data_IF_522567070599
#
_entry.id   IF_522567070599
#
_cell.length_a   1.000
_cell.length_b   1.000
_cell.length_c   1.000
_cell.angle_alpha   90.00
_cell.angle_beta   90.00
_cell.angle_gamma   90.00
#
_symmetry.space_group_name_H-M   'P 1'
#
loop_
_entity.id
_entity.type
_entity.pdbx_description
1 polymer ?
#
# COMPACT_ATOMS: atom_id res chain seq x y z
N UNK A 1 -5.58 -4.62 -19.11
CA UNK A 1 -4.66 -3.84 -20.31
C UNK A 1 -3.82 -3.42 -19.36
N UNK A 2 -2.69 -2.17 -20.08
CA UNK A 2 -1.72 -1.97 -20.12
C UNK A 2 -1.37 -1.04 -20.68
N UNK A 3 -1.01 0.43 -20.63
CA UNK A 3 -0.69 1.15 -21.49
C UNK A 3 0.83 0.68 -21.93
N UNK A 4 1.43 0.83 -23.16
CA UNK A 4 2.64 0.48 -23.64
C UNK A 4 2.97 1.74 -24.70
N UNK A 5 2.28 2.73 -25.29
CA UNK A 5 2.84 3.92 -25.93
C UNK A 5 1.79 5.21 -25.76
N UNK A 6 2.04 6.19 -25.65
CA UNK A 6 1.95 6.90 -26.10
C UNK A 6 1.96 8.18 -27.54
N UNK A 7 1.12 8.60 -28.47
CA UNK A 7 1.50 9.49 -28.99
C UNK A 7 1.31 11.16 -28.77
N UNK A 8 2.77 11.40 -28.87
CA UNK A 8 2.30 13.26 -28.19
C UNK A 8 2.55 13.85 -29.07
N UNK A 9 1.77 14.97 -29.44
CA UNK A 9 2.22 16.32 -30.58
C UNK A 9 1.60 17.53 -29.70
N UNK A 10 2.26 18.39 -29.58
CA UNK A 10 2.10 20.03 -29.21
C UNK A 10 1.61 19.80 -28.36
N UNK A 11 1.88 19.15 -27.15
CA UNK A 11 1.71 19.03 -25.60
C UNK A 11 0.12 18.33 -25.46
N UNK A 12 0.14 17.70 -26.16
CA UNK A 12 -1.50 17.13 -26.22
C UNK A 12 -1.12 15.45 -26.93
N UNK A 13 -1.47 14.50 -25.66
CA UNK A 13 -1.78 13.08 -26.18
C UNK A 13 -2.52 13.03 -27.40
N UNK A 14 -2.30 12.19 -28.57
CA UNK A 14 -3.13 12.29 -29.55
C UNK A 14 -3.54 10.31 -29.49
N UNK A 15 -3.02 9.80 -29.37
CA UNK A 15 -3.74 8.24 -28.98
C UNK A 15 -2.63 7.52 -28.01
N UNK A 16 -3.12 6.43 -27.35
CA UNK A 16 -2.44 5.55 -26.54
C UNK A 16 -2.91 4.28 -26.98
N UNK A 17 -1.83 3.34 -27.06
CA UNK A 17 -1.33 2.16 -27.20
C UNK A 17 -1.48 1.20 -25.89
N UNK A 18 -2.44 0.54 -25.83
CA UNK A 18 -3.01 -0.46 -24.94
C UNK A 18 -2.72 -2.03 -25.56
N UNK A 19 -2.03 -2.60 -24.46
CA UNK A 19 -1.64 -4.30 -24.33
C UNK A 19 -2.97 -5.15 -23.45
N UNK A 20 -3.37 -5.76 -24.46
CA UNK A 20 -4.08 -6.66 -23.46
C UNK A 20 -3.53 -8.13 -22.37
N UNK A 21 -3.10 -8.45 -21.68
CA UNK A 21 -2.51 -9.45 -21.38
C UNK A 21 -3.42 -11.13 -21.91
N UNK A 22 -4.95 -10.92 -21.56
CA UNK A 22 -6.01 -11.76 -21.59
C UNK A 22 -6.06 -12.48 -23.26
N UNK A 23 -5.54 -11.36 -23.87
CA UNK A 23 -6.18 -11.76 -25.43
C UNK A 23 -4.36 -11.82 -25.95
N UNK A 24 -3.31 -11.24 -25.95
CA UNK A 24 -2.00 -10.53 -26.24
C UNK A 24 -2.21 -9.92 -27.31
N UNK A 25 -3.18 -8.59 -27.70
CA UNK A 25 -3.34 -7.85 -28.62
C UNK A 25 -3.32 -6.38 -28.00
N UNK A 26 -2.81 -5.50 -29.27
CA UNK A 26 -2.24 -4.15 -29.01
C UNK A 26 -3.87 -3.94 -29.29
N UNK A 27 -4.21 -2.49 -28.89
CA UNK A 27 -5.17 -1.80 -29.49
C UNK A 27 -4.85 -0.27 -29.33
N UNK A 28 -4.86 0.71 -30.13
CA UNK A 28 -4.62 2.27 -30.25
C UNK A 28 -6.42 2.82 -29.49
N UNK A 29 -5.63 3.36 -28.61
CA UNK A 29 -7.13 4.79 -28.51
C UNK A 29 -7.27 5.99 -28.34
N UNK A 30 -8.03 6.80 -29.29
CA UNK A 30 -8.54 8.07 -29.45
C UNK A 30 -9.48 8.58 -28.64
N UNK A 31 -8.93 9.60 -28.07
CA UNK A 31 -9.68 10.47 -27.44
C UNK A 31 -9.82 11.95 -27.38
N UNK A 32 -10.12 13.21 -26.96
CA UNK A 32 -10.23 14.33 -26.40
C UNK A 32 -9.19 14.78 -25.06
N UNK A 33 -10.14 13.58 -24.29
CA UNK A 33 -9.40 13.67 -23.08
C UNK A 33 -8.77 12.59 -22.19
N UNK A 34 -7.24 12.29 -21.70
CA UNK A 34 -6.97 11.12 -20.95
C UNK A 34 -6.98 10.72 -19.81
N UNK A 35 -7.34 9.55 -19.00
CA UNK A 35 -7.43 10.27 -17.46
C UNK A 35 -6.68 8.66 -16.87
N UNK A 36 -5.18 9.17 -16.77
CA UNK A 36 -4.46 7.78 -15.93
C UNK A 36 -5.03 7.78 -14.39
N UNK A 37 -5.62 6.44 -14.30
CA UNK A 37 -5.96 5.78 -13.73
C UNK A 37 -5.80 4.57 -12.95
N UNK A 38 -4.13 4.23 -13.53
CA UNK A 38 -3.30 3.31 -13.37
C UNK A 38 -2.43 3.69 -12.22
N UNK A 39 -2.55 1.84 -11.24
CA UNK A 39 -1.60 2.29 -10.26
C UNK A 39 -0.41 3.16 -9.64
N UNK A 40 0.18 2.83 -10.35
CA UNK A 40 2.01 3.55 -10.74
C UNK A 40 1.89 4.92 -11.82
N UNK A 41 0.93 5.53 -12.30
CA UNK A 41 0.90 6.54 -13.18
C UNK A 41 1.63 6.15 -14.85
N UNK A 42 1.13 4.98 -15.18
CA UNK A 42 1.92 4.04 -16.53
C UNK A 42 1.90 5.26 -17.81
N UNK A 43 0.93 5.88 -17.61
CA UNK A 43 0.91 7.05 -18.89
C UNK A 43 2.10 7.99 -18.90
N UNK A 44 2.19 8.55 -17.76
CA UNK A 44 3.11 9.27 -17.37
C UNK A 44 4.76 9.53 -18.11
N UNK A 45 5.03 8.41 -17.52
CA UNK A 45 6.55 8.44 -18.55
C UNK A 45 6.24 8.08 -20.25
N UNK A 46 5.19 7.63 -20.55
CA UNK A 46 4.84 7.40 -22.19
C UNK A 46 4.79 8.47 -22.77
N UNK A 47 3.68 9.36 -21.74
CA UNK A 47 3.33 10.82 -22.44
C UNK A 47 4.71 11.56 -21.78
N UNK A 48 5.71 11.07 -21.83
CA UNK A 48 6.95 12.44 -21.42
C UNK A 48 6.38 13.32 -20.43
N UNK A 49 5.56 13.41 -19.98
CA UNK A 49 4.95 13.77 -18.35
C UNK A 49 5.87 13.89 -16.94
N UNK A 50 6.47 14.78 -16.67
CA UNK A 50 7.12 15.29 -15.54
C UNK A 50 6.30 14.53 -13.99
N UNK A 51 7.49 13.76 -13.48
CA UNK A 51 6.83 13.00 -11.98
C UNK A 51 8.33 13.26 -11.22
N UNK A 52 7.78 12.68 -9.49
CA UNK A 52 8.80 12.50 -8.91
C UNK A 52 8.46 11.10 -8.21
N UNK A 53 9.26 10.23 -8.17
CA UNK A 53 9.38 9.04 -7.06
C UNK A 53 10.13 8.95 -6.07
N UNK A 54 9.85 8.20 -5.48
CA UNK A 54 10.78 7.81 -4.29
C UNK A 54 10.70 9.17 -2.85
N UNK A 55 11.98 9.31 -2.31
CA UNK A 55 11.63 10.53 -1.15
C UNK A 55 12.11 11.95 -1.86
N UNK A 56 11.30 12.78 -1.62
CA UNK A 56 11.63 14.40 -2.49
C UNK A 56 12.35 14.56 -1.24
N UNK A 57 13.09 16.34 -0.93
CA UNK A 57 13.98 16.73 0.30
C UNK A 57 13.44 17.83 0.29
N UNK A 58 13.55 18.53 1.66
CA UNK A 58 13.12 19.66 2.23
C UNK A 58 12.93 20.76 0.93
N UNK A 59 14.20 20.68 0.41
CA UNK A 59 14.40 21.64 0.03
C UNK A 59 13.62 21.71 -1.18
N UNK A 60 13.30 20.74 -1.71
CA UNK A 60 12.16 20.59 -2.70
C UNK A 60 10.83 20.74 -2.53
N UNK A 61 10.15 20.32 -1.13
CA UNK A 61 8.33 20.72 -1.22
C UNK A 61 8.63 21.53 0.07
N UNK A 62 9.97 21.77 0.47
CA UNK A 62 9.48 22.66 2.25
C UNK A 62 8.71 22.23 3.54
N UNK A 63 8.41 20.83 2.97
CA UNK A 63 7.83 20.49 3.97
C UNK A 63 8.18 20.29 5.37
N UNK A 64 7.52 20.11 6.87
CA UNK A 64 8.45 20.24 8.01
C UNK A 64 9.38 19.08 8.07
N UNK A 65 8.65 17.73 7.88
CA UNK A 65 9.21 16.45 8.05
C UNK A 65 9.66 15.48 6.96
N UNK A 66 10.28 16.91 5.84
CA UNK A 66 10.67 16.18 4.62
C UNK A 66 12.03 15.77 5.08
N UNK A 67 12.94 14.70 4.40
CA UNK A 67 14.63 14.66 4.30
C UNK A 67 14.94 15.38 4.00
N UNK A 68 15.93 15.47 4.93
CA UNK A 68 17.15 16.64 3.85
C UNK A 68 17.47 16.00 2.81
N UNK A 69 17.73 15.46 2.44
CA UNK A 69 18.05 15.15 1.16
C UNK A 69 17.32 13.87 -0.09
N UNK A 70 17.11 13.98 -1.09
CA UNK A 70 16.15 13.20 -2.06
C UNK A 70 16.98 12.24 -2.21
N UNK A 71 16.07 11.03 -2.49
CA UNK A 71 16.20 9.92 -2.79
C UNK A 71 15.29 9.64 -3.68
N UNK A 72 15.80 9.33 -4.74
CA UNK A 72 14.28 9.42 -6.07
C UNK A 72 14.49 7.58 -6.42
N UNK A 73 15.26 6.48 -5.63
CA UNK A 73 15.30 5.24 -5.48
C UNK A 73 15.34 4.53 -4.69
N UNK A 74 14.62 5.50 -3.24
CA UNK A 74 13.65 4.94 -2.04
C UNK A 74 12.04 5.00 -2.08
N UNK A 75 11.46 3.94 -2.68
CA UNK A 75 10.80 3.50 -2.55
C UNK A 75 10.20 2.83 -1.15
N UNK A 76 8.45 3.29 -0.84
CA UNK A 76 7.87 2.75 0.22
C UNK A 76 7.44 1.15 -0.47
N UNK A 77 7.19 0.53 0.70
CA UNK A 77 6.78 -0.94 0.34
C UNK A 77 5.21 -1.24 -0.43
N UNK A 78 5.55 -2.39 -1.10
CA UNK A 78 4.31 -2.21 -1.60
C UNK A 78 4.02 -4.09 -1.10
N UNK A 79 2.26 -4.49 -1.41
CA UNK A 79 2.03 -5.69 -0.53
C UNK A 79 1.01 -6.77 -1.58
N UNK A 80 1.35 -7.72 -1.53
CA UNK A 80 0.55 -9.28 -2.26
C UNK A 80 -0.44 -9.16 -1.76
N UNK A 81 -1.76 -8.58 -1.31
CA UNK A 81 -2.62 -8.64 -0.40
C UNK A 81 -3.27 -10.38 -0.87
N UNK A 82 -4.34 -10.90 0.38
CA UNK A 82 -4.75 -12.02 0.11
C UNK A 82 -5.84 -11.99 1.16
N UNK A 83 -7.18 -12.63 0.60
CA UNK A 83 -8.38 -13.06 1.88
C UNK A 83 -7.87 -14.04 2.34
N UNK A 84 -8.21 -14.58 3.48
CA UNK A 84 -8.56 -15.76 4.27
C UNK A 84 -10.19 -15.76 5.13
N UNK A 85 -10.17 -17.20 5.52
CA UNK A 85 -11.35 -17.29 6.48
C UNK A 85 -10.90 -18.53 7.10
N UNK A 86 -11.33 -18.70 8.67
CA UNK A 86 -10.98 -19.48 9.55
C UNK A 86 -12.15 -21.31 9.83
N UNK A 87 -11.69 -22.20 9.42
CA UNK A 87 -12.27 -23.45 9.34
C UNK A 87 -11.71 -24.15 10.51
N UNK A 88 -13.06 -24.00 11.97
CA UNK A 88 -12.25 -24.50 12.95
C UNK A 88 -12.39 -26.44 12.73
N UNK A 89 -11.45 -26.44 12.97
CA UNK A 89 -11.12 -28.12 13.31
C UNK A 89 -10.65 -28.74 12.42
N UNK A 90 -10.81 -28.31 10.84
CA UNK A 90 -10.12 -28.38 9.78
C UNK A 90 -8.93 -27.90 9.19
N UNK A 91 -8.18 -28.62 8.46
CA UNK A 91 -6.61 -28.58 7.98
C UNK A 91 -6.44 -27.56 6.46
N UNK A 92 -5.77 -26.71 6.79
CA UNK A 92 -6.12 -25.98 5.17
C UNK A 92 -4.88 -25.49 4.45
N UNK A 93 -3.78 -26.36 5.09
CA UNK A 93 -2.16 -25.91 6.19
C UNK A 93 -1.82 -25.73 4.51
N UNK A 94 -1.20 -24.96 3.88
CA UNK A 94 -0.80 -24.70 2.77
C UNK A 94 0.57 -25.50 2.27
N UNK A 95 1.13 -25.70 0.89
CA UNK A 95 2.59 -26.29 0.70
C UNK A 95 2.99 -25.24 1.11
N UNK A 96 4.41 -25.53 1.69
CA UNK A 96 5.52 -24.69 2.25
C UNK A 96 5.92 -23.86 0.58
N UNK A 97 5.81 -22.98 1.60
CA UNK A 97 6.52 -21.43 0.00
C UNK A 97 7.93 -21.46 -0.08
N UNK A 98 8.73 -21.20 -1.44
CA UNK A 98 9.93 -21.76 -1.92
C UNK A 98 10.63 -20.91 -0.71
N UNK A 99 10.38 -19.76 -0.80
CA UNK A 99 11.20 -18.47 0.10
C UNK A 99 11.04 -18.25 1.77
N UNK A 100 10.42 -19.77 2.19
CA UNK A 100 10.01 -19.69 3.50
C UNK A 100 10.89 -19.61 4.08
N UNK A 101 11.83 -20.61 3.82
CA UNK A 101 13.14 -20.37 4.66
C UNK A 101 13.90 -19.19 4.48
N UNK A 102 13.43 -18.45 3.93
CA UNK A 102 14.29 -17.08 4.00
C UNK A 102 13.43 -16.04 4.82
N UNK A 103 12.20 -16.07 4.23
CA UNK A 103 11.63 -15.08 5.57
C UNK A 103 11.36 -15.21 6.58
N UNK A 104 11.47 -16.53 7.06
CA UNK A 104 11.28 -16.99 8.25
C UNK A 104 12.10 -16.62 9.72
N UNK A 105 13.50 -16.43 8.41
CA UNK A 105 14.71 -16.04 9.70
C UNK A 105 14.93 -14.73 8.89
N UNK A 106 14.22 -14.12 7.68
CA UNK A 106 14.56 -12.68 7.67
C UNK A 106 14.41 -11.61 9.19
N UNK A 107 15.46 -10.70 9.17
CA UNK A 107 15.34 -9.73 10.23
C UNK A 107 15.64 -8.21 9.42
N UNK A 108 14.42 -7.74 9.41
CA UNK A 108 14.83 -6.28 8.82
C UNK A 108 16.10 -5.17 9.18
N UNK A 109 16.73 -4.73 8.24
CA UNK A 109 17.18 -3.33 8.94
C UNK A 109 16.55 -2.13 8.39
N UNK A 110 15.97 -1.92 9.50
CA UNK A 110 15.93 -0.50 9.24
C UNK A 110 15.80 0.25 10.28
N UNK A 111 15.12 1.85 10.12
CA UNK A 111 15.66 2.84 11.09
C UNK A 111 13.84 3.56 10.45
N UNK A 112 13.55 4.02 12.32
CA UNK A 112 13.66 3.35 13.77
C UNK A 112 13.49 1.51 12.97
N UNK A 113 14.89 1.22 14.02
CA UNK A 113 14.99 -0.49 14.68
C UNK A 113 13.58 -1.06 14.15
N UNK A 114 13.42 -2.60 13.12
CA UNK A 114 12.65 -3.36 13.88
C UNK A 114 12.41 -4.48 14.60
N UNK A 115 11.81 -4.76 15.57
CA UNK A 115 11.77 -5.25 16.67
C UNK A 115 11.89 -6.94 16.54
N UNK A 116 12.86 -7.32 15.55
CA UNK A 116 13.39 -9.01 15.65
C UNK A 116 13.08 -9.48 14.35
N UNK A 117 12.19 -10.81 14.52
CA UNK A 117 12.36 -11.28 12.58
C UNK A 117 10.72 -10.38 12.24
N UNK A 118 10.46 -10.42 10.81
CA UNK A 118 9.47 -10.11 9.90
C UNK A 118 8.04 -10.64 10.23
N UNK A 119 8.28 -12.08 10.39
CA UNK A 119 7.04 -12.90 10.72
C UNK A 119 6.91 -13.13 12.38
N UNK A 120 6.43 -12.37 13.09
CA UNK A 120 6.13 -12.23 14.16
C UNK A 120 4.93 -11.52 14.65
N UNK A 121 4.37 -11.32 15.84
CA UNK A 121 3.52 -10.69 15.91
C UNK A 121 3.57 -9.33 16.38
N UNK A 122 4.82 -8.78 16.36
CA UNK A 122 5.31 -7.46 16.33
C UNK A 122 5.90 -6.66 15.45
N UNK A 123 6.10 -5.23 15.63
CA UNK A 123 6.28 -4.31 14.52
C UNK A 123 6.53 -3.21 15.45
N UNK A 124 7.32 -2.00 14.77
CA UNK A 124 7.64 -1.00 15.02
C UNK A 124 6.29 -0.18 15.32
N UNK A 125 6.06 0.42 16.40
CA UNK A 125 4.91 1.77 15.78
C UNK A 125 5.15 2.88 15.57
N UNK A 126 4.08 3.42 14.17
CA UNK A 126 4.79 4.50 13.53
C UNK A 126 4.96 5.85 14.23
N UNK A 127 4.09 6.07 15.18
CA UNK A 127 4.48 6.93 16.23
C UNK A 127 5.29 7.18 17.06
N UNK A 128 5.45 6.38 18.02
CA UNK A 128 6.44 5.94 19.21
C UNK A 128 7.37 5.36 18.93
N UNK A 129 8.24 4.77 17.88
CA UNK A 129 9.09 4.36 17.21
C UNK A 129 9.47 2.91 18.06
N UNK A 130 8.19 2.69 19.20
CA UNK A 130 8.58 1.31 20.10
C UNK A 130 8.18 0.10 19.75
N UNK A 131 8.68 -0.77 20.24
CA UNK A 131 8.25 -2.12 19.55
C UNK A 131 6.27 -2.49 20.25
N UNK A 132 5.49 -3.08 19.53
CA UNK A 132 4.46 -3.04 19.60
C UNK A 132 3.57 -4.30 19.33
N UNK A 133 3.18 -5.16 20.33
CA UNK A 133 2.50 -6.36 19.47
C UNK A 133 1.05 -6.50 19.06
N UNK A 134 0.67 -7.29 18.42
CA UNK A 134 -0.12 -8.08 17.53
C UNK A 134 -0.76 -8.49 18.36
N UNK A 135 -2.16 -9.09 17.93
CA UNK A 135 -3.21 -10.09 18.88
C UNK A 135 -3.20 -10.46 16.90
N UNK A 136 -3.77 -11.96 17.16
CA UNK A 136 -4.01 -12.49 16.15
C UNK A 136 -5.14 -14.06 17.10
N UNK A 137 -6.38 -13.72 16.57
CA UNK A 137 -7.41 -14.86 17.19
C UNK A 137 -8.74 -14.82 16.40
N UNK A 138 -8.76 -15.96 15.17
CA UNK A 138 -10.13 -15.96 14.54
C UNK A 138 -11.47 -16.69 15.29
N UNK A 139 -12.42 -15.83 14.90
CA UNK A 139 -13.44 -16.00 15.74
C UNK A 139 -14.21 -15.13 17.35
N UNK A 140 -12.56 -14.25 17.51
CA UNK A 140 -12.95 -13.65 18.38
C UNK A 140 -12.85 -11.73 18.18
N UNK A 141 -13.67 -11.49 19.47
CA UNK A 141 -13.51 -9.71 19.33
C UNK A 141 -12.16 -9.37 19.75
N UNK A 142 -12.12 -7.66 19.87
CA UNK A 142 -10.94 -7.29 20.17
C UNK A 142 -10.59 -7.67 21.47
N UNK A 143 -9.16 -7.82 21.53
CA UNK A 143 -7.96 -7.80 22.74
C UNK A 143 -8.29 -6.20 23.13
N UNK A 144 -8.32 -6.80 24.91
CA UNK A 144 -8.20 -5.62 25.40
C UNK A 144 -6.54 -4.09 24.83
N UNK A 145 -6.81 -3.70 24.35
CA UNK A 145 -5.78 -2.54 24.10
C UNK A 145 -4.77 -3.30 23.09
N UNK A 146 -4.95 -3.92 22.64
CA UNK A 146 -4.24 -4.76 21.65
C UNK A 146 -4.98 -4.76 19.80
N UNK A 147 -4.68 -4.44 19.03
CA UNK A 147 -5.10 -4.66 17.70
C UNK A 147 -5.08 -6.39 17.66
N UNK A 148 -6.29 -6.76 17.15
CA UNK A 148 -6.65 -8.51 16.79
C UNK A 148 -7.13 -8.38 15.13
N UNK A 149 -5.70 -8.30 14.15
CA UNK A 149 -5.32 -8.80 13.26
C UNK A 149 -6.36 -9.13 12.62
N UNK A 150 -7.35 -10.25 12.83
CA UNK A 150 -8.40 -10.66 12.30
C UNK A 150 -9.46 -10.09 11.80
N UNK A 151 -9.58 -8.91 12.84
CA UNK A 151 -10.81 -8.01 12.83
C UNK A 151 -10.26 -6.79 11.69
N UNK A 152 -9.21 -6.53 11.54
CA UNK A 152 -8.25 -5.39 11.03
C UNK A 152 -8.86 -5.02 9.91
N UNK A 153 -8.66 -5.02 8.88
CA UNK A 153 -9.27 -5.31 7.57
C UNK A 153 -10.35 -6.78 7.31
N UNK A 154 -11.56 -6.92 8.18
CA UNK A 154 -12.74 -7.81 7.75
C UNK A 154 -13.36 -7.41 7.48
N UNK A 155 -13.22 -8.21 6.35
CA UNK A 155 -14.33 -7.11 4.93
C UNK A 155 -15.54 -8.13 4.67
N UNK A 156 -15.65 -9.25 5.38
CA UNK A 156 -17.21 -10.06 5.72
C UNK A 156 -16.95 -10.72 7.14
N UNK A 157 -17.97 -9.91 7.70
CA UNK A 157 -18.68 -10.15 9.16
C UNK A 157 -19.92 -11.45 9.05
N UNK A 158 -19.83 -12.72 9.34
CA UNK A 158 -21.13 -13.34 9.17
C UNK A 158 -21.96 -13.46 10.11
N UNK A 159 -21.73 -12.58 11.00
CA UNK A 159 -22.90 -12.08 12.37
C UNK A 159 -23.72 -10.84 11.35
N UNK A 160 -23.43 -10.45 10.16
CA UNK A 160 -23.92 -9.17 9.83
C UNK A 160 -25.47 -10.01 8.33
N UNK A 161 -25.32 -11.53 8.23
CA UNK A 161 -25.95 -12.42 7.66
C UNK A 161 -26.95 -13.52 8.13
N UNK A 162 -27.47 -13.75 7.86
CA UNK A 162 -28.53 -14.85 8.18
C UNK A 162 -27.93 -15.70 8.44
N UNK A 163 -28.13 -16.50 9.74
CA UNK A 163 -27.25 -17.95 10.59
C UNK A 163 -26.76 -18.91 9.29
N UNK A 164 -25.92 -19.26 8.76
CA UNK A 164 -25.12 -20.54 7.80
C UNK A 164 -25.28 -19.80 6.66
N UNK A 165 -25.49 -18.33 6.63
CA UNK A 165 -25.29 -18.02 4.99
C UNK A 165 -23.84 -18.29 4.49
N UNK A 166 -22.68 -17.94 5.34
CA UNK A 166 -21.37 -18.01 5.93
C UNK A 166 -20.50 -18.82 6.82
N UNK A 167 -19.73 -19.57 6.95
CA UNK A 167 -19.24 -20.58 7.55
C UNK A 167 -18.25 -19.55 8.55
N UNK A 168 -17.51 -18.79 8.18
CA UNK A 168 -16.96 -18.00 9.17
C UNK A 168 -17.03 -16.43 8.40
N UNK A 169 -16.12 -15.29 9.31
CA UNK A 169 -15.50 -14.20 8.73
C UNK A 169 -14.81 -14.10 7.82
N UNK A 170 -14.31 -13.54 6.79
CA UNK A 170 -13.34 -13.30 5.56
C UNK A 170 -12.44 -11.64 6.27
N UNK A 171 -11.32 -12.42 6.07
CA UNK A 171 -10.24 -10.95 6.55
C UNK A 171 -9.69 -10.89 5.64
N UNK A 172 -9.10 -9.83 5.60
CA UNK A 172 -8.04 -9.23 3.56
C UNK A 172 -6.78 -9.36 4.82
N UNK A 173 -5.61 -9.55 4.17
CA UNK A 173 -4.41 -9.55 4.77
C UNK A 173 -3.58 -8.36 4.25
N UNK A 174 -3.43 -7.52 4.56
CA UNK A 174 -2.47 -6.56 4.35
C UNK A 174 -1.87 -5.67 5.60
N UNK A 175 -0.64 -6.22 5.87
CA UNK A 175 -0.33 -6.40 7.51
C UNK A 175 0.83 -5.87 7.15
N UNK A 176 1.87 -5.35 8.20
CA UNK A 176 3.14 -4.95 8.43
C UNK A 176 3.68 -6.37 8.55
N UNK A 177 3.53 -7.32 8.34
CA UNK A 177 4.36 -9.04 8.09
C UNK A 177 4.46 -9.18 6.69
N UNK A 178 3.39 -8.46 5.97
CA UNK A 178 3.72 -8.71 4.38
C UNK A 178 3.68 -7.52 3.14
N UNK A 179 4.41 -6.38 3.99
CA UNK A 179 4.97 -5.29 3.29
C UNK A 179 6.60 -5.76 2.47
N UNK A 180 6.16 -5.52 1.17
CA UNK A 180 7.76 -5.66 0.71
C UNK A 180 8.21 -4.80 0.27
N UNK A 181 9.69 -4.82 0.80
CA UNK A 181 10.22 -3.51 0.65
C UNK A 181 11.89 -3.57 0.40
N UNK A 182 12.06 -4.88 -0.21
CA UNK A 182 13.31 -5.43 -0.89
C UNK A 182 13.64 -4.85 -2.46
N UNK A 183 13.01 -4.09 -2.96
CA UNK A 183 12.85 -3.63 -4.52
C UNK A 183 11.29 -3.09 -4.28
N UNK A 184 12.02 -2.38 -5.58
CA UNK A 184 10.97 -1.38 -6.43
C UNK A 184 9.91 -2.18 -7.53
N UNK A 185 9.16 -1.59 -7.71
CA UNK A 185 8.43 -2.08 -9.23
C UNK A 185 7.94 -0.66 -10.00
N UNK A 186 8.35 0.72 -9.72
CA UNK A 186 8.30 1.48 -10.09
C UNK A 186 9.27 1.70 -11.09
N UNK A 187 9.66 2.33 -12.64
CA UNK A 187 10.75 2.49 -12.88
C UNK A 187 12.19 1.78 -13.66
N UNK A 188 11.49 0.74 -13.16
CA UNK A 188 11.69 -0.69 -13.44
C UNK A 188 11.81 -1.57 -14.76
N UNK A 189 12.63 -2.57 -14.98
CA UNK A 189 12.35 -3.53 -15.96
C UNK A 189 11.56 -4.57 -16.42
N UNK A 190 10.64 -4.96 -16.81
CA UNK A 190 9.67 -5.67 -16.79
C UNK A 190 10.03 -7.14 -16.04
N UNK A 191 11.28 -7.54 -16.37
CA UNK A 191 11.88 -8.73 -15.49
C UNK A 191 11.86 -8.78 -13.83
N UNK A 192 12.49 -7.20 -13.75
CA UNK A 192 12.93 -6.59 -12.25
C UNK A 192 11.11 -6.40 -11.77
N UNK A 193 10.58 -6.07 -12.37
CA UNK A 193 9.37 -5.60 -11.90
C UNK A 193 8.54 -7.39 -11.34
N UNK A 194 8.52 -8.25 -12.53
CA UNK A 194 7.83 -9.64 -12.04
C UNK A 194 8.69 -10.34 -11.00
N UNK A 195 9.89 -9.75 -10.95
CA UNK A 195 10.55 -10.60 -9.56
C UNK A 195 10.15 -10.30 -8.59
N UNK A 196 10.59 -8.79 -8.34
CA UNK A 196 9.67 -8.18 -6.67
C UNK A 196 8.46 -9.03 -6.91
N UNK A 197 7.33 -8.69 -7.29
CA UNK A 197 6.09 -8.90 -7.44
C UNK A 197 6.20 -10.56 -7.29
N UNK A 198 6.57 -10.97 -7.42
CA UNK A 198 7.23 -12.75 -7.15
C UNK A 198 7.83 -12.89 -5.85
N UNK A 199 8.66 -12.13 -5.49
CA UNK A 199 8.90 -12.33 -3.93
C UNK A 199 8.01 -11.36 -2.97
N UNK A 200 7.28 -10.82 -3.51
CA UNK A 200 6.54 -9.98 -2.11
C UNK A 200 5.12 -11.48 -2.41
N UNK A 201 4.65 -12.00 -3.69
CA UNK A 201 3.76 -13.02 -3.35
C UNK A 201 4.57 -14.52 -2.72
N UNK A 202 5.78 -14.60 -2.45
CA UNK A 202 6.65 -15.60 -1.49
C UNK A 202 6.69 -14.86 -0.20
N UNK A 203 6.24 -14.11 0.24
CA UNK A 203 6.54 -13.08 1.36
C UNK A 203 4.72 -13.28 1.74
N UNK A 204 4.07 -12.94 1.11
CA UNK A 204 2.60 -13.04 1.75
C UNK A 204 1.89 -14.82 1.67
N UNK A 205 2.71 -15.55 1.27
CA UNK A 205 1.96 -16.82 1.35
C UNK A 205 3.20 -17.30 2.46
N UNK A 206 4.13 -17.15 2.46
CA UNK A 206 5.04 -17.55 3.79
C UNK A 206 4.51 -16.90 5.15
N UNK A 207 3.64 -15.62 5.25
CA UNK A 207 2.86 -15.02 6.59
C UNK A 207 1.85 -16.20 6.44
N UNK A 208 1.32 -16.55 5.75
CA UNK A 208 0.47 -17.34 6.05
C UNK A 208 0.48 -18.83 6.53
N UNK A 209 1.40 -19.41 5.69
CA UNK A 209 2.34 -20.85 6.03
C UNK A 209 2.83 -20.22 7.61
N UNK A 210 3.27 -19.74 8.06
CA UNK A 210 3.74 -19.30 9.51
C UNK A 210 2.44 -19.57 10.10
N UNK A 211 1.84 -18.51 9.95
CA UNK A 211 0.55 -18.54 10.72
C UNK A 211 -0.63 -19.61 11.09
N UNK A 212 -0.33 -20.78 9.80
CA UNK A 212 -0.92 -21.96 10.15
C UNK A 212 -0.10 -22.96 10.88
N UNK A 213 1.29 -22.83 10.41
CA UNK A 213 1.91 -23.90 11.12
C UNK A 213 2.92 -23.36 12.68
N UNK A 214 3.63 -22.00 12.60
CA UNK A 214 3.87 -22.11 13.64
C UNK A 214 3.69 -20.52 14.82
N UNK A 215 2.55 -20.11 13.94
CA UNK A 215 2.33 -18.50 15.11
C UNK A 215 1.95 -18.82 16.17
N UNK A 216 2.53 -18.11 16.94
CA UNK A 216 1.92 -17.89 18.78
C UNK A 216 0.37 -17.93 18.49
N UNK A 217 -0.42 -19.05 19.25
CA UNK A 217 -1.95 -18.42 19.26
C UNK A 217 -2.07 -17.92 21.20
N UNK A 218 -2.91 -16.65 21.23
CA UNK A 218 -3.47 -16.42 22.13
C UNK A 218 -3.61 -17.27 23.39
N UNK A 219 -4.52 -18.33 23.00
CA UNK A 219 -4.67 -19.32 24.06
C UNK A 219 -3.54 -20.48 24.43
N UNK A 220 -2.67 -19.81 23.86
CA UNK A 220 -1.09 -21.22 23.70
C UNK A 220 -1.32 -21.87 22.44
N UNK A 221 0.07 -22.68 22.62
CA UNK A 221 0.14 -23.12 21.40
C UNK A 221 0.74 -22.86 20.40
N UNK A 222 0.43 -23.53 18.86
CA UNK A 222 1.42 -23.13 17.83
C UNK A 222 0.20 -23.23 17.01
N UNK A 223 0.30 -22.52 15.79
CA UNK A 223 -0.43 -22.61 14.22
C UNK A 223 -2.05 -22.35 14.06
N UNK A 224 -2.43 -21.94 12.86
CA UNK A 224 -3.84 -22.04 12.81
C UNK A 224 -3.84 -22.91 11.40
N UNK A 225 -4.41 -24.17 11.77
CA UNK A 225 -4.28 -24.93 10.67
C UNK A 225 -5.63 -24.85 9.81
N UNK A 226 -6.61 -24.31 10.52
CA UNK A 226 -7.43 -23.85 10.05
C UNK A 226 -8.32 -22.43 8.98
N UNK A 227 -6.84 -21.97 8.91
CA UNK A 227 -6.76 -20.66 8.07
C UNK A 227 -6.84 -21.43 6.45
N UNK A 228 -8.04 -20.98 5.89
CA UNK A 228 -8.16 -21.18 4.54
C UNK A 228 -7.69 -20.04 3.17
N UNK A 229 -6.92 -19.95 2.76
CA UNK A 229 -6.65 -18.99 1.54
C UNK A 229 -7.85 -19.16 0.87
N UNK A 230 -8.20 -17.94 0.15
CA UNK A 230 -9.52 -17.83 -0.63
C UNK A 230 -9.52 -17.13 -2.07
N UNK A 231 -8.86 -17.95 -3.11
CA UNK A 231 -8.98 -17.28 -4.41
C UNK A 231 -10.47 -16.89 -5.00
N UNK A 232 -11.44 -17.70 -4.42
CA UNK A 232 -12.61 -17.32 -5.13
C UNK A 232 -13.04 -15.85 -4.55
N UNK A 233 -12.34 -15.11 -3.48
CA UNK A 233 -12.76 -14.32 -3.26
C UNK A 233 -11.59 -12.93 -3.71
N UNK A 234 -10.57 -13.49 -4.16
CA UNK A 234 -9.43 -12.72 -4.61
C UNK A 234 -9.52 -12.63 -6.49
N UNK A 235 -10.51 -13.40 -6.63
CA UNK A 235 -10.75 -14.03 -8.50
C UNK A 235 -9.14 -14.17 -8.62
N UNK A 236 -8.53 -15.25 -8.51
CA UNK A 236 -7.32 -15.46 -8.91
C UNK A 236 -6.81 -16.98 -8.47
N UNK A 237 -6.11 -17.74 -9.39
CA UNK A 237 -5.80 -18.93 -9.25
C UNK A 237 -4.69 -19.66 -8.47
N UNK A 238 -3.56 -18.54 -7.88
CA UNK A 238 -3.29 -18.23 -6.26
C UNK A 238 -3.85 -17.83 -5.31
N UNK A 239 -4.65 -17.14 -4.95
CA UNK A 239 -5.67 -16.51 -4.19
C UNK A 239 -5.31 -15.54 -3.67
N UNK A 240 -3.82 -14.76 -4.44
CA UNK A 240 -3.45 -13.39 -3.98
C UNK A 240 -4.09 -12.54 -4.74
N UNK A 241 -3.75 -11.19 -4.43
CA UNK A 241 -4.14 -10.14 -5.61
C UNK A 241 -3.91 -9.85 -6.66
N UNK A 242 -4.63 -9.40 -7.54
CA UNK A 242 -4.44 -9.51 -9.09
C UNK A 242 -3.08 -8.67 -9.48
N UNK A 243 -3.45 -7.41 -8.34
CA UNK A 243 -2.29 -6.69 -9.02
C UNK A 243 -1.78 -6.01 -6.97
N UNK A 244 -0.41 -5.55 -7.44
CA UNK A 244 0.23 -5.29 -5.40
C UNK A 244 -0.83 -4.07 -5.31
N UNK A 245 -1.07 -4.21 -3.88
CA UNK A 245 -1.37 -2.98 -3.63
C UNK A 245 -0.41 -1.87 -3.24
N UNK A 246 -0.64 -0.89 -4.11
CA UNK A 246 0.74 0.50 -3.82
C UNK A 246 0.62 1.76 -3.00
N UNK A 247 1.15 1.56 -2.08
CA UNK A 247 1.57 2.96 -1.58
C UNK A 247 2.12 4.39 -2.36
N UNK A 248 3.24 4.12 -2.60
CA UNK A 248 3.34 5.24 -3.70
C UNK A 248 3.84 4.78 -5.20
N UNK A 249 3.25 5.91 -5.85
CA UNK A 249 3.54 5.81 -7.54
C UNK A 249 4.02 6.94 -7.92
N UNK A 250 3.85 7.33 -9.37
CA UNK A 250 5.18 8.67 -9.98
C UNK A 250 3.65 9.54 -9.13
N UNK A 251 4.70 10.43 -8.91
CA UNK A 251 3.63 12.01 -8.40
C UNK A 251 3.86 12.80 -9.51
N UNK A 252 3.19 12.90 -9.91
CA UNK A 252 3.10 14.08 -11.29
C UNK A 252 3.18 15.57 -10.78
N UNK A 253 4.01 16.32 -11.93
CA UNK A 253 4.35 17.32 -11.83
C UNK A 253 2.85 18.42 -12.24
N UNK A 254 2.12 18.52 -11.36
CA UNK A 254 1.04 18.87 -11.43
C UNK A 254 0.91 20.83 -11.08
N UNK A 255 -0.37 21.30 -11.59
CA UNK A 255 -0.49 22.78 -11.18
C UNK A 255 -0.13 23.26 -10.49
N UNK A 256 -0.98 22.14 -9.34
CA UNK A 256 -0.63 22.33 -7.94
C UNK A 256 -0.14 20.94 -6.79
N UNK A 257 0.58 21.36 -6.08
CA UNK A 257 0.71 19.43 -5.14
C UNK A 257 0.72 20.04 -3.98
N UNK A 258 -0.76 19.39 -3.51
CA UNK A 258 -0.66 18.94 -1.90
C UNK A 258 0.11 18.87 -1.52
N UNK A 259 0.82 19.15 -0.70
CA UNK A 259 2.07 18.79 0.76
C UNK A 259 1.39 18.97 2.43
N UNK A 260 2.85 18.83 2.75
CA UNK A 260 2.49 18.65 4.77
C UNK A 260 1.76 20.03 4.55
N UNK A 261 2.52 21.14 4.40
CA UNK A 261 1.93 23.03 4.71
C UNK A 261 0.85 22.72 4.57
N UNK A 262 0.11 22.19 3.35
CA UNK A 262 -1.64 22.13 3.20
C UNK A 262 -2.51 21.55 4.43
N UNK A 263 -1.78 20.82 4.79
CA UNK A 263 -2.70 19.27 5.44
C UNK A 263 -1.97 18.70 6.91
N UNK A 264 -1.04 18.68 6.88
CA UNK A 264 -0.29 18.28 8.20
C UNK A 264 -0.14 19.52 9.33
N UNK A 265 -0.98 18.56 10.36
CA UNK A 265 -1.61 19.37 11.74
C UNK A 265 -0.47 19.78 12.58
N UNK A 266 1.04 19.06 12.73
CA UNK A 266 2.02 20.19 13.15
C UNK A 266 2.45 21.36 12.14
N UNK A 267 2.24 20.83 11.03
CA UNK A 267 2.86 22.29 9.81
C UNK A 267 2.40 23.62 9.65
N UNK A 268 0.40 23.15 9.85
CA UNK A 268 -0.33 24.30 9.59
C UNK A 268 -0.30 24.78 11.34
N UNK A 269 0.13 24.67 12.39
CA UNK A 269 -0.29 24.67 13.55
C UNK A 269 1.13 25.39 13.88
N UNK A 270 2.22 25.57 13.24
CA UNK A 270 3.57 26.40 13.05
C UNK A 270 3.41 27.57 12.13
N UNK A 271 2.44 27.16 10.95
CA UNK A 271 2.39 28.27 10.09
C UNK A 271 1.51 29.61 10.24
N UNK A 272 0.57 29.20 10.93
CA UNK A 272 -0.94 29.82 11.27
C UNK A 272 -0.93 30.63 12.50
N UNK A 273 0.07 29.66 13.77
CA UNK A 273 0.01 30.39 15.30
C UNK A 273 -1.43 30.08 15.87
N UNK A 274 -2.40 29.13 15.36
CA UNK A 274 -3.27 28.69 16.12
C UNK A 274 -3.15 27.14 16.83
N UNK A 275 -3.88 27.30 17.99
CA UNK A 275 -4.21 25.64 18.21
C UNK A 275 -5.18 25.02 17.46
N UNK A 276 -4.98 23.49 18.27
CA UNK A 276 -5.10 22.53 17.53
C UNK A 276 -6.64 22.41 17.94
N UNK A 277 -7.19 22.97 18.15
CA UNK A 277 -8.62 23.03 18.40
C UNK A 277 -9.36 24.17 16.60
N UNK A 278 -8.56 24.70 16.71
CA UNK A 278 -8.77 25.85 15.60
C UNK A 278 -7.94 26.15 14.19
N UNK A 279 -7.31 25.85 14.27
CA UNK A 279 -6.25 25.10 12.95
C UNK A 279 -6.98 24.15 11.70
N UNK A 280 -7.01 24.56 10.69
CA UNK A 280 -8.10 23.95 9.24
C UNK A 280 -6.51 23.97 8.63
N UNK A 281 -7.01 22.47 7.55
CA UNK A 281 -6.32 22.70 6.17
C UNK A 281 -6.27 23.56 5.57
N UNK A 282 -5.27 23.83 4.13
CA UNK A 282 -5.50 24.87 3.38
C UNK A 282 -7.09 24.27 2.80
N UNK A 283 -8.08 25.49 2.35
CA UNK A 283 -9.18 25.32 1.23
C UNK A 283 -9.03 25.85 -0.05
N UNK A 284 -9.62 25.09 -1.56
CA UNK A 284 -9.38 25.58 -2.50
C UNK A 284 -10.72 25.65 -3.18
N UNK A 285 -10.98 26.90 -3.87
CA UNK A 285 -12.05 27.06 -4.29
C UNK A 285 -12.58 25.70 -5.56
N UNK A 286 -11.56 24.82 -6.24
CA UNK A 286 -11.61 23.77 -7.48
C UNK A 286 -11.61 22.57 -6.84
N UNK A 287 -11.95 22.56 -5.14
CA UNK A 287 -11.87 21.48 -4.69
C UNK A 287 -13.13 20.56 -5.48
N UNK A 288 -11.95 19.15 -5.32
CA UNK A 288 -12.79 17.94 -6.37
C UNK A 288 -13.17 16.67 -5.23
N UNK A 289 -12.85 17.11 -4.27
CA UNK A 289 -12.64 15.54 -2.92
C UNK A 289 -12.36 16.22 -1.59
N UNK A 290 -12.33 15.27 -0.97
CA UNK A 290 -12.03 14.82 0.51
C UNK A 290 -10.79 13.71 1.34
N UNK A 291 -9.86 14.62 2.08
CA UNK A 291 -8.60 13.29 2.48
C UNK A 291 -9.18 13.49 3.93
N UNK A 292 -9.13 12.56 4.22
CA UNK A 292 -8.73 12.40 6.05
C UNK A 292 -8.27 11.13 6.50
N UNK A 293 -7.01 11.34 5.78
CA UNK A 293 -6.07 10.14 6.34
C UNK A 293 -4.73 10.44 6.84
N UNK A 294 -3.81 10.39 7.95
CA UNK A 294 -2.67 10.95 8.13
C UNK A 294 -1.18 10.58 6.95
N UNK A 295 -0.49 11.17 7.33
CA UNK A 295 0.51 10.72 6.28
C UNK A 295 1.29 9.55 6.60
N UNK A 296 1.23 8.48 6.35
CA UNK A 296 1.63 6.98 6.70
C UNK A 296 2.25 6.59 5.69
N UNK A 297 3.85 6.37 6.31
CA UNK A 297 4.70 6.10 5.33
C UNK A 297 4.84 4.63 5.95
N UNK A 298 5.53 3.79 5.43
CA UNK A 298 5.76 2.40 5.35
C UNK A 298 6.98 1.96 5.37
N UNK A 299 7.87 0.93 5.54
CA UNK A 299 8.91 0.48 4.89
C UNK A 299 9.48 1.06 3.91
N UNK A 300 10.41 1.22 3.37
CA UNK A 300 11.42 1.94 2.17
C UNK A 300 12.40 0.57 1.80
N UNK A 301 12.73 0.55 0.48
CA UNK A 301 14.02 0.45 -0.22
C UNK A 301 15.35 1.08 0.60
N UNK A 302 14.98 2.23 0.97
CA UNK A 302 16.35 2.95 1.55
C UNK A 302 16.53 2.69 3.23
N UNK A 303 15.91 1.99 3.73
CA UNK A 303 16.09 1.33 4.55
C UNK A 303 15.03 2.53 5.91
N UNK A 304 13.83 3.16 5.93
CA UNK A 304 12.94 3.35 6.28
C UNK A 304 12.58 3.01 7.09
N UNK A 305 11.57 2.75 8.29
CA UNK A 305 10.65 2.26 8.94
C UNK A 305 9.40 3.02 8.74
N UNK A 306 8.23 2.44 9.55
CA UNK A 306 6.85 2.80 9.85
C UNK A 306 7.18 4.45 10.65
N UNK A 307 6.47 5.38 9.63
CA UNK A 307 6.53 6.70 9.92
C UNK A 307 4.73 7.33 9.70
N UNK A 308 4.18 8.18 10.45
CA UNK A 308 2.90 8.64 10.84
C UNK A 308 2.73 9.75 11.07
N UNK A 309 2.18 10.92 10.28
CA UNK A 309 2.08 12.41 10.84
C UNK A 309 0.52 12.57 10.66
N UNK A 310 -0.04 12.88 11.40
CA UNK A 310 -1.14 13.35 11.78
C UNK A 310 -1.75 14.88 10.55
N UNK A 311 -2.87 14.42 10.18
CA UNK A 311 -3.11 15.51 9.30
C UNK A 311 -4.39 16.04 9.42
N UNK A 312 -5.37 16.70 9.36
CA UNK A 312 -6.84 17.67 9.35
C UNK A 312 -7.24 16.97 8.00
N UNK A 313 -8.89 16.67 8.31
CA UNK A 313 -9.27 17.05 6.79
C UNK A 313 -9.28 18.01 6.11
N UNK A 314 -8.71 17.30 4.87
CA UNK A 314 -7.99 18.42 3.68
C UNK A 314 -9.15 18.25 2.51
N UNK A 315 -8.91 19.01 1.45
CA UNK A 315 -9.69 19.05 -0.16
C UNK A 315 -8.49 18.61 -0.82
N UNK A 316 -8.95 18.15 -2.25
CA UNK A 316 -7.82 17.93 -3.40
C UNK A 316 -8.42 19.01 -3.73
N UNK A 317 -7.95 19.46 -4.80
CA UNK A 317 -7.97 20.79 -5.44
C UNK A 317 -7.65 19.91 -7.04
N UNK A 318 -8.38 20.44 -8.07
CA UNK A 318 -8.78 19.85 -9.57
C UNK A 318 -6.74 19.82 -9.36
N UNK A 319 -6.52 20.97 -9.97
CA UNK A 319 -4.84 21.09 -10.22
C UNK A 319 -4.27 20.55 -9.24
N UNK A 320 -4.34 19.79 -9.00
CA UNK A 320 -3.56 18.19 -8.01
C UNK A 320 -3.78 17.48 -9.08
N UNK A 321 -4.43 16.85 -9.98
CA UNK A 321 -4.19 16.51 -11.12
C UNK A 321 -4.19 16.61 -12.42
N UNK A 322 -3.58 18.10 -12.59
CA UNK A 322 -3.74 18.45 -14.12
C UNK A 322 -1.86 18.60 -14.14
N UNK A 323 -1.61 18.01 -15.03
CA UNK A 323 -0.16 18.04 -15.68
C UNK A 323 0.38 19.19 -16.16
N UNK A 324 1.45 20.06 -15.88
CA UNK A 324 1.86 21.30 -15.95
C UNK A 324 2.10 21.59 -18.01
N UNK A 325 2.35 20.46 -18.33
CA UNK A 325 2.61 20.61 -19.68
C UNK A 325 2.20 19.77 -20.82
N UNK A 326 0.90 18.79 -20.47
CA UNK A 326 0.40 17.97 -21.11
C UNK A 326 -1.29 18.67 -21.09
N UNK A 327 -2.03 19.43 -21.90
CA UNK A 327 -3.16 20.11 -21.55
C UNK A 327 -3.99 18.87 -21.71
N UNK A 328 -3.77 17.32 -22.40
CA UNK A 328 -5.44 16.88 -22.47
C UNK A 328 -5.16 15.05 -21.55
N UNK A 329 -4.35 15.42 -20.61
CA UNK A 329 -3.82 14.41 -19.43
C UNK A 329 -4.22 14.70 -18.03
#
# INVERSE_FOLDING_TARGET
CRPVGAEVNDGRIQSVEVFSEKSGKKSVLEAPVFIDATELGDLLPLAKVEYAVGTESKTQTGEMHASESARPDNHQAFTMCFAMDHMDGENHVIAKPERYGFWRNFMPDLSPAWPGRLLDWTYTHPRSSESRLLGFNPGSGAYKGIINLWNYRRILAQSNFETGSFKSDISLVNWPQNDYFLGSIIDVKREEFLKHVWEAKQLSLSLLHWMQTEAPRHGGGQGYPGLRLRPDIMGTEDGLAMYPYVRESRRIQAEYTVTEQDCGLEQRMASTGMGRADVRAESYPDAIGIGSYPIDLHPSTGGDNYIDFETLPFQIPLGALIPKRIENL
#
